data_IF_092103596425
#
_entry.id   IF_092103596425
#
_cell.length_a   1.000
_cell.length_b   1.000
_cell.length_c   1.000
_cell.angle_alpha   90.00
_cell.angle_beta   90.00
_cell.angle_gamma   90.00
#
_symmetry.space_group_name_H-M   'P 1'
#
loop_
_entity.id
_entity.type
_entity.pdbx_description
1 polymer ?
#
# COMPACT_ATOMS: atom_id res chain seq x y z
N UNK A 1 -23.70 -2.99 -8.80
CA UNK A 1 -22.46 -4.38 -8.75
C UNK A 1 -21.57 -4.42 -9.96
N UNK A 2 -22.08 -4.23 -11.41
CA UNK A 2 -20.97 -3.79 -12.33
C UNK A 2 -19.53 -3.23 -12.52
N UNK A 3 -20.08 -1.72 -11.56
CA UNK A 3 -19.13 -1.06 -11.42
C UNK A 3 -17.89 -1.44 -10.72
N UNK A 4 -17.78 -2.22 -9.44
CA UNK A 4 -17.10 -2.00 -8.70
C UNK A 4 -16.10 -3.85 -9.57
N UNK A 5 -16.52 -4.69 -10.05
CA UNK A 5 -16.01 -5.32 -10.63
C UNK A 5 -15.28 -5.18 -11.96
N UNK A 6 -15.47 -4.04 -12.70
CA UNK A 6 -14.66 -3.11 -13.13
C UNK A 6 -13.50 -2.34 -12.89
N UNK A 7 -13.61 -1.64 -11.82
CA UNK A 7 -12.81 -1.25 -10.57
C UNK A 7 -11.72 -1.85 -9.96
N UNK A 8 -12.32 -3.23 -9.64
CA UNK A 8 -10.97 -4.16 -8.78
C UNK A 8 -10.39 -4.21 -10.61
N UNK A 9 -10.77 -5.11 -11.47
CA UNK A 9 -10.09 -5.52 -12.89
C UNK A 9 -9.25 -4.12 -13.31
N UNK A 10 -9.09 -3.18 -13.27
CA UNK A 10 -8.57 -1.96 -13.55
C UNK A 10 -7.45 -1.90 -12.08
N UNK A 11 -8.07 -1.51 -10.84
CA UNK A 11 -6.90 -1.78 -10.12
C UNK A 11 -6.26 -2.28 -10.21
N UNK A 12 -6.14 -3.71 -10.07
CA UNK A 12 -5.21 -5.14 -10.77
C UNK A 12 -4.35 -5.18 -11.92
N UNK A 13 -4.73 -4.47 -12.84
CA UNK A 13 -4.13 -4.17 -14.14
C UNK A 13 -3.05 -2.82 -14.11
N UNK A 14 -3.77 -2.00 -13.22
CA UNK A 14 -2.57 -0.84 -12.47
C UNK A 14 -1.68 -1.24 -11.82
N UNK A 15 -2.02 -2.14 -10.61
CA UNK A 15 -0.99 -2.81 -9.36
C UNK A 15 0.13 -3.70 -10.60
N UNK A 16 -0.35 -3.69 -11.48
CA UNK A 16 0.21 -4.97 -12.47
C UNK A 16 1.27 -4.43 -13.40
N UNK A 17 0.48 -3.52 -13.96
CA UNK A 17 1.22 -2.18 -14.66
C UNK A 17 2.46 -1.52 -13.82
N UNK A 18 1.97 -1.00 -12.65
CA UNK A 18 2.97 -0.60 -11.75
C UNK A 18 4.39 -1.74 -11.37
N UNK A 19 4.21 -2.38 -11.10
CA UNK A 19 4.86 -3.93 -10.51
C UNK A 19 6.06 -4.12 -11.56
N UNK A 20 5.68 -4.22 -13.18
CA UNK A 20 6.03 -4.61 -14.00
C UNK A 20 6.89 -3.68 -14.96
N UNK A 21 6.69 -2.30 -15.04
CA UNK A 21 7.65 -1.20 -15.43
C UNK A 21 8.42 -0.82 -14.82
N UNK A 22 9.56 -1.54 -15.40
CA UNK A 22 11.33 -1.24 -14.97
C UNK A 22 11.19 0.36 -14.44
N UNK A 23 10.71 1.65 -15.76
CA UNK A 23 10.81 2.80 -15.44
C UNK A 23 10.41 3.34 -14.49
N UNK A 24 8.83 3.05 -13.93
CA UNK A 24 7.92 3.25 -12.52
C UNK A 24 8.66 2.78 -11.63
N UNK A 25 9.51 1.28 -11.70
CA UNK A 25 9.67 0.67 -10.25
C UNK A 25 10.54 1.80 -9.31
N UNK A 26 11.59 2.78 -9.34
CA UNK A 26 12.18 3.69 -8.88
C UNK A 26 10.88 4.54 -8.07
N UNK A 27 10.14 5.02 -8.86
CA UNK A 27 9.02 5.25 -7.82
C UNK A 27 7.80 4.53 -6.87
N UNK A 28 7.73 3.42 -7.40
CA UNK A 28 6.97 2.45 -6.71
C UNK A 28 7.56 2.11 -5.21
N UNK A 29 9.02 1.62 -5.68
CA UNK A 29 9.62 1.61 -4.20
C UNK A 29 9.65 2.70 -3.50
N UNK A 30 9.64 4.15 -3.75
CA UNK A 30 9.75 5.03 -2.91
C UNK A 30 8.30 5.35 -2.11
N UNK A 31 7.16 4.84 -3.01
CA UNK A 31 5.84 4.97 -2.39
C UNK A 31 5.46 3.68 -2.03
N UNK A 32 5.86 2.44 -1.85
CA UNK A 32 6.11 1.12 -1.31
C UNK A 32 6.56 1.62 0.51
N UNK A 33 7.85 2.47 0.31
CA UNK A 33 8.62 2.68 1.44
C UNK A 33 7.75 3.79 2.09
N UNK A 34 7.10 4.91 1.81
CA UNK A 34 6.48 5.27 2.42
C UNK A 34 5.13 4.78 3.39
N UNK A 35 4.33 3.96 1.96
CA UNK A 35 3.70 3.12 2.81
C UNK A 35 3.73 2.20 3.96
N UNK A 36 4.84 1.77 3.75
CA UNK A 36 5.50 0.94 4.87
C UNK A 36 6.09 1.80 6.23
N UNK A 37 6.68 2.80 5.82
CA UNK A 37 7.31 3.38 6.82
C UNK A 37 5.76 4.16 7.92
N UNK A 38 4.73 4.53 7.06
CA UNK A 38 3.26 5.02 7.67
C UNK A 38 2.39 4.27 8.22
N UNK A 39 2.23 2.60 7.53
CA UNK A 39 1.47 1.57 8.13
C UNK A 39 2.21 0.92 9.32
N UNK A 40 3.58 1.07 8.89
CA UNK A 40 4.55 0.37 10.10
C UNK A 40 4.62 1.51 11.60
N UNK A 41 4.37 2.95 11.39
CA UNK A 41 4.19 4.03 12.32
C UNK A 41 2.80 3.95 13.21
N UNK A 42 1.92 3.46 12.29
CA UNK A 42 0.37 2.93 13.03
C UNK A 42 0.12 1.60 13.37
N UNK A 43 0.66 0.91 13.08
CA UNK A 43 1.12 -0.61 13.93
C UNK A 43 2.15 -0.06 15.04
N UNK A 44 2.53 0.41 14.95
CA UNK A 44 4.11 0.52 16.23
C UNK A 44 3.22 1.67 17.17
N UNK A 45 2.37 2.61 16.55
CA UNK A 45 1.72 3.33 17.32
C UNK A 45 0.43 2.61 18.52
N UNK A 46 -0.04 1.88 17.53
CA UNK A 46 -0.87 0.73 18.16
C UNK A 46 -0.75 -0.14 19.11
N UNK A 47 0.29 -0.84 18.61
CA UNK A 47 1.11 -1.69 19.73
C UNK A 47 1.78 -1.41 20.90
N UNK A 48 2.32 -0.34 20.81
CA UNK A 48 3.13 1.05 21.79
C UNK A 48 2.07 1.84 22.91
N UNK A 49 0.59 1.97 22.29
CA UNK A 49 -0.28 2.54 23.06
C UNK A 49 -0.75 1.77 23.65
N UNK A 50 -1.13 0.19 23.30
CA UNK A 50 -1.52 -1.43 23.98
C UNK A 50 -0.83 -1.54 25.11
N UNK A 51 0.59 -1.49 25.22
CA UNK A 51 1.61 -1.51 25.89
C UNK A 51 1.93 -0.67 26.95
N UNK A 52 1.13 0.43 26.35
CA UNK A 52 1.36 1.68 27.53
C UNK A 52 -0.18 2.02 28.26
N UNK A 53 -1.16 1.17 28.03
CA UNK A 53 -2.11 1.51 28.22
C UNK A 53 -2.86 0.47 29.56
N UNK A 54 -1.59 -0.43 30.23
CA UNK A 54 -1.48 -1.57 31.06
C UNK A 54 -1.09 -0.82 32.07
#
# INVERSE_FOLDING_TARGET
MADSVISVQYLKDFVCSQINDDEKWAFNKKLLRAMGLFAGSIVLMRNYGDLMAI
#
